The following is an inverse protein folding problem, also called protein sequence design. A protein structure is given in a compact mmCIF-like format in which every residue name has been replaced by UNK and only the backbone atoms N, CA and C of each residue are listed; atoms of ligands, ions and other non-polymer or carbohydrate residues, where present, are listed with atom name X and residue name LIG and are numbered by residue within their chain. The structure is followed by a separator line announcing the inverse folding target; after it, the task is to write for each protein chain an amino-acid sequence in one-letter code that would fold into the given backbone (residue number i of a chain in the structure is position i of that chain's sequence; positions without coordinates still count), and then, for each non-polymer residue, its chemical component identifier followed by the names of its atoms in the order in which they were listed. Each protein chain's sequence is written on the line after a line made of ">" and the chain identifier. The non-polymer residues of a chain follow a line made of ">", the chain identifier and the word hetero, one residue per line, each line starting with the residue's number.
data_IF_081415163555
#
_entry.id   IF_081415163555
#
_cell.length_a   1.000
_cell.length_b   1.000
_cell.length_c   1.000
_cell.angle_alpha   90.00
_cell.angle_beta   90.00
_cell.angle_gamma   90.00
#
_symmetry.space_group_name_H-M   'P 1'
#
loop_
_entity.id
_entity.type
_entity.pdbx_description
1 polymer ?
#
# COMPACT_ATOMS: atom_id res chain seq x y z
N UNK A 1 2.45 24.81 1.91
CA UNK A 1 2.90 23.76 2.63
C UNK A 1 1.65 22.93 1.82
N UNK A 2 2.01 22.28 0.80
CA UNK A 2 1.02 21.17 0.01
C UNK A 2 -0.04 20.28 0.68
N UNK A 3 -1.31 21.15 1.37
CA UNK A 3 -2.74 20.30 1.63
C UNK A 3 -2.04 18.94 1.72
N UNK A 4 -1.84 18.52 2.85
CA UNK A 4 -2.42 16.79 3.30
C UNK A 4 -4.10 16.79 2.65
N UNK A 5 -4.22 16.78 1.84
CA UNK A 5 -6.20 16.70 1.77
C UNK A 5 -6.26 15.57 2.43
N UNK A 6 -6.51 14.86 3.33
CA UNK A 6 -7.16 13.74 3.92
C UNK A 6 -8.26 12.85 3.01
N UNK A 7 -7.56 12.55 1.69
CA UNK A 7 -8.48 11.42 1.16
C UNK A 7 -9.11 10.60 1.73
N UNK A 8 -10.75 11.11 1.96
CA UNK A 8 -11.71 10.01 2.87
C UNK A 8 -12.05 8.95 1.95
N UNK A 9 -10.91 8.42 0.46
CA UNK A 9 -11.23 7.54 -0.07
C UNK A 9 -10.46 5.93 0.73
N UNK A 10 -11.00 5.00 0.94
CA UNK A 10 -10.19 3.90 1.24
C UNK A 10 -9.46 3.25 1.10
N UNK A 11 -8.26 2.95 1.90
CA UNK A 11 -7.19 2.40 1.38
C UNK A 11 -6.50 1.26 1.67
N UNK A 12 -5.81 0.60 0.95
CA UNK A 12 -5.09 -0.60 1.42
C UNK A 12 -3.56 -0.41 1.59
N UNK A 13 -3.32 -0.83 2.71
CA UNK A 13 -1.41 -0.83 2.65
C UNK A 13 -0.90 -2.38 2.86
N UNK A 14 0.06 -2.22 2.38
CA UNK A 14 0.94 -3.18 2.10
C UNK A 14 2.33 -3.20 1.97
N UNK A 15 2.89 -3.55 3.11
CA UNK A 15 4.73 -3.82 2.85
C UNK A 15 5.17 -4.22 2.27
N UNK A 16 6.34 -3.70 1.65
CA UNK A 16 6.96 -4.17 0.77
C UNK A 16 8.82 -4.38 0.73
N UNK A 17 9.35 -5.20 0.60
CA UNK A 17 10.43 -5.88 1.04
C UNK A 17 11.49 -6.26 -0.27
N UNK A 18 10.43 -6.70 -1.52
CA UNK A 18 11.38 -7.20 -2.48
C UNK A 18 11.22 -8.58 -2.22
N UNK A 19 11.17 -9.40 -1.14
CA UNK A 19 10.97 -10.83 -0.92
C UNK A 19 9.68 -11.41 -1.62
N UNK A 20 9.98 -12.89 -1.86
CA UNK A 20 8.91 -13.48 -2.50
C UNK A 20 7.63 -13.25 -1.56
N UNK A 21 7.74 -13.39 -0.48
CA UNK A 21 6.32 -13.17 0.53
C UNK A 21 5.65 -12.05 0.41
N UNK A 22 6.68 -11.11 0.08
CA UNK A 22 6.10 -9.66 -0.04
C UNK A 22 5.68 -9.16 -1.47
N UNK A 23 6.00 -10.09 -2.49
CA UNK A 23 5.43 -9.96 -3.60
C UNK A 23 3.87 -10.83 -3.74
N UNK A 24 3.33 -11.66 -3.25
CA UNK A 24 2.74 -12.59 -2.81
C UNK A 24 1.26 -11.80 -2.27
N UNK A 25 1.99 -11.00 -1.15
CA UNK A 25 1.18 -9.98 -0.27
C UNK A 25 0.78 -9.08 -0.97
N UNK A 26 1.32 -8.11 -2.11
CA UNK A 26 1.11 -7.58 -2.45
C UNK A 26 -0.05 -7.50 -3.45
N UNK A 27 0.30 -8.62 -4.24
CA UNK A 27 -0.89 -9.24 -5.36
C UNK A 27 -2.13 -9.53 -4.28
N UNK A 28 -2.05 -9.94 -3.09
CA UNK A 28 -3.74 -9.97 -2.65
C UNK A 28 -4.19 -8.73 -2.24
N UNK A 29 -2.77 -7.50 -1.58
CA UNK A 29 -3.37 -6.13 -1.66
C UNK A 29 -4.21 -5.77 -3.00
N UNK A 30 -3.65 -5.87 -4.26
CA UNK A 30 -4.38 -5.44 -5.41
C UNK A 30 -5.39 -5.48 -5.74
N UNK A 31 -5.97 -7.49 -4.93
CA UNK A 31 -7.16 -7.71 -5.68
C UNK A 31 -8.31 -7.30 -4.46
N UNK A 32 -7.97 -7.08 -3.31
CA UNK A 32 -8.60 -6.28 -2.39
C UNK A 32 -8.40 -5.13 -2.38
N UNK A 33 -7.71 -4.29 -2.90
CA UNK A 33 -8.28 -3.28 -3.50
C UNK A 33 -8.97 -2.66 -4.22
N UNK A 34 -8.80 -3.66 -5.54
CA UNK A 34 -9.83 -3.34 -6.50
C UNK A 34 -11.50 -3.64 -6.07
N UNK A 35 -11.81 -4.95 -5.27
CA UNK A 35 -12.95 -5.09 -4.28
C UNK A 35 -13.29 -4.30 -3.69
N UNK A 36 -12.47 -3.19 -2.57
CA UNK A 36 -13.14 -2.11 -2.03
C UNK A 36 -13.24 -1.07 -2.99
N UNK A 37 -12.99 -0.82 -4.22
CA UNK A 37 -12.64 0.63 -4.74
C UNK A 37 -11.89 1.44 -4.01
N UNK A 38 -10.59 0.79 -3.43
CA UNK A 38 -9.51 1.59 -2.87
C UNK A 38 -8.32 1.58 -3.44
N UNK A 39 -8.05 2.59 -3.17
CA UNK A 39 -6.24 2.97 -3.69
C UNK A 39 -5.49 1.89 -3.10
N UNK A 40 -4.41 1.24 -3.26
CA UNK A 40 -3.53 0.58 -3.16
C UNK A 40 -2.04 1.17 -3.15
N UNK A 41 -1.78 0.79 -1.84
CA UNK A 41 -0.28 1.78 -1.55
C UNK A 41 0.88 0.78 -1.10
N UNK A 42 1.32 0.65 -1.65
CA UNK A 42 2.85 -0.26 -1.31
C UNK A 42 3.96 0.49 -0.57
N UNK A 43 4.22 0.25 0.40
CA UNK A 43 5.21 0.60 1.62
C UNK A 43 6.26 -0.48 1.60
N UNK A 44 7.39 0.53 1.74
CA UNK A 44 9.18 -0.19 2.23
C UNK A 44 9.28 0.80 3.41
N UNK A 45 9.77 -0.14 4.31
CA UNK A 45 10.77 0.62 5.57
C UNK A 45 12.12 1.28 4.75
N UNK A 46 12.21 2.74 4.74
CA UNK A 46 14.19 2.59 5.24
C UNK A 46 14.51 2.76 6.11
N UNK A 47 15.28 1.53 6.72
CA UNK A 47 16.47 1.64 7.72
C UNK A 47 16.97 2.75 8.37
N UNK A 48 17.00 3.77 9.11
CA UNK A 48 17.66 4.78 9.95
C UNK A 48 19.42 4.41 9.92
N UNK A 49 20.22 4.79 9.37
CA UNK A 49 21.82 4.76 9.65
C UNK A 49 22.21 5.85 10.67
#
# INVERSE_FOLDING_TARGET
>A
MSEYQESTAARVLVGVSGSPGSLAALGRAAVEARLRGAELWPVTAVGRR
#
